data_IF_905488419862
#
_entry.id   IF_905488419862
#
_cell.length_a   1.000
_cell.length_b   1.000
_cell.length_c   1.000
_cell.angle_alpha   90.00
_cell.angle_beta   90.00
_cell.angle_gamma   90.00
#
_symmetry.space_group_name_H-M   'P 1'
#
loop_
_entity.id
_entity.type
_entity.pdbx_description
1 polymer ?
#
# COMPACT_ATOMS: atom_id res chain seq x y z
N UNK A 1 27.01 -30.08 -43.18
CA UNK A 1 25.46 -30.10 -42.95
C UNK A 1 24.67 -28.89 -42.31
N UNK A 2 24.23 -28.05 -42.23
CA UNK A 2 23.48 -27.33 -41.14
C UNK A 2 22.18 -27.71 -40.58
N UNK A 3 22.57 -27.81 -39.80
CA UNK A 3 20.53 -28.27 -39.10
C UNK A 3 19.94 -26.72 -39.42
N UNK A 4 18.65 -27.00 -40.31
CA UNK A 4 18.07 -25.96 -40.07
C UNK A 4 17.14 -25.70 -38.54
N UNK A 5 16.44 -24.56 -38.51
CA UNK A 5 15.32 -24.12 -37.59
C UNK A 5 14.33 -24.68 -37.76
N UNK A 6 13.44 -25.49 -37.17
CA UNK A 6 11.75 -25.31 -36.56
C UNK A 6 11.11 -24.00 -36.75
N UNK A 7 10.20 -24.34 -37.28
CA UNK A 7 9.08 -22.85 -36.92
C UNK A 7 8.22 -22.84 -35.50
N UNK A 8 8.42 -21.28 -35.15
CA UNK A 8 7.52 -21.10 -33.65
C UNK A 8 5.90 -21.81 -34.12
N UNK A 9 5.92 -22.50 -34.35
CA UNK A 9 4.01 -22.63 -34.45
C UNK A 9 3.51 -23.54 -33.92
N UNK A 10 3.81 -24.22 -33.26
CA UNK A 10 3.40 -25.33 -32.36
C UNK A 10 3.01 -25.58 -31.21
N UNK A 11 2.93 -24.02 -30.27
CA UNK A 11 2.25 -24.10 -28.80
C UNK A 11 0.80 -23.49 -28.34
N UNK A 12 0.23 -23.08 -30.02
CA UNK A 12 -1.42 -23.00 -29.79
C UNK A 12 -2.10 -24.29 -29.11
N UNK A 13 -3.00 -23.89 -27.85
CA UNK A 13 -4.13 -25.21 -27.42
C UNK A 13 -5.15 -24.90 -28.10
N UNK A 14 -5.28 -26.31 -29.18
CA UNK A 14 -6.21 -26.62 -30.23
C UNK A 14 -7.93 -26.62 -29.02
N UNK A 15 -9.11 -25.81 -29.54
CA UNK A 15 -9.97 -25.71 -29.00
C UNK A 15 -10.67 -27.12 -28.09
N UNK A 16 -10.13 -27.94 -28.35
CA UNK A 16 -10.80 -29.47 -27.34
C UNK A 16 -10.07 -28.85 -25.44
N UNK A 17 -8.75 -28.62 -25.51
CA UNK A 17 -8.23 -27.98 -24.21
C UNK A 17 -9.47 -27.13 -23.51
N UNK A 18 -9.80 -25.87 -24.30
CA UNK A 18 -10.48 -24.74 -23.43
C UNK A 18 -12.25 -25.42 -23.30
N UNK A 19 -12.49 -26.49 -23.53
CA UNK A 19 -13.80 -26.92 -22.92
C UNK A 19 -13.62 -28.02 -21.76
N UNK A 20 -12.30 -28.74 -21.42
CA UNK A 20 -11.92 -29.51 -20.05
C UNK A 20 -11.54 -28.12 -18.93
N UNK A 21 -10.77 -26.91 -19.65
CA UNK A 21 -10.39 -26.06 -18.52
C UNK A 21 -11.63 -25.55 -17.80
N UNK A 22 -12.75 -25.36 -18.84
CA UNK A 22 -14.18 -25.09 -18.75
C UNK A 22 -15.04 -25.55 -17.31
N UNK A 23 -15.46 -26.89 -17.61
CA UNK A 23 -15.68 -27.89 -16.85
C UNK A 23 -14.99 -27.87 -15.29
N UNK A 24 -13.79 -27.89 -15.13
CA UNK A 24 -12.80 -27.84 -14.17
C UNK A 24 -13.01 -27.04 -13.40
N UNK A 25 -13.45 -25.67 -14.33
CA UNK A 25 -13.35 -23.89 -13.88
C UNK A 25 -14.88 -23.76 -13.23
N UNK A 26 -15.74 -24.37 -13.78
CA UNK A 26 -17.49 -24.24 -13.19
C UNK A 26 -17.44 -24.83 -12.48
N UNK A 27 -17.13 -25.93 -11.91
CA UNK A 27 -16.92 -26.75 -11.04
C UNK A 27 -16.25 -26.95 -9.31
N UNK A 28 -14.93 -25.96 -9.97
CA UNK A 28 -13.99 -24.88 -8.36
C UNK A 28 -14.95 -23.49 -8.13
N UNK A 29 -15.78 -23.14 -8.89
CA UNK A 29 -16.41 -21.92 -9.15
C UNK A 29 -17.41 -22.50 -7.75
N UNK A 30 -18.03 -23.68 -7.83
CA UNK A 30 -19.38 -24.10 -6.86
C UNK A 30 -18.81 -24.73 -5.23
N UNK A 31 -17.44 -25.08 -5.64
CA UNK A 31 -16.82 -24.86 -4.33
C UNK A 31 -16.30 -23.75 -3.16
N UNK A 32 -16.04 -22.52 -4.25
CA UNK A 32 -15.56 -21.44 -3.90
C UNK A 32 -17.10 -20.68 -3.61
N UNK A 33 -18.11 -21.48 -3.94
CA UNK A 33 -19.16 -20.62 -3.07
C UNK A 33 -20.01 -19.78 -4.27
N UNK A 34 -19.60 -19.42 -5.34
CA UNK A 34 -20.26 -18.72 -5.97
C UNK A 34 -21.64 -19.03 -6.86
N UNK A 35 -22.00 -20.34 -6.57
CA UNK A 35 -23.28 -20.54 -7.04
C UNK A 35 -24.19 -21.01 -6.05
N UNK A 36 -23.89 -21.16 -4.75
CA UNK A 36 -24.82 -21.72 -3.78
C UNK A 36 -24.78 -20.80 -2.17
N UNK A 37 -25.98 -20.81 -1.76
CA UNK A 37 -26.09 -20.13 -0.26
C UNK A 37 -25.18 -20.44 0.48
N UNK A 38 -24.23 -19.50 1.24
CA UNK A 38 -23.48 -19.30 2.30
C UNK A 38 -23.31 -21.00 3.06
N UNK A 39 -22.39 -21.25 3.76
CA UNK A 39 -22.38 -21.78 5.20
C UNK A 39 -22.91 -20.53 5.70
N UNK A 40 -23.81 -20.47 6.76
CA UNK A 40 -24.45 -19.44 8.19
C UNK A 40 -23.02 -19.78 8.90
N UNK A 41 -22.76 -18.49 9.43
CA UNK A 41 -22.11 -18.01 10.26
C UNK A 41 -22.14 -18.97 11.75
N UNK A 42 -23.47 -19.26 12.11
CA UNK A 42 -23.74 -20.13 13.19
C UNK A 42 -23.08 -21.42 13.16
N UNK A 43 -22.22 -21.77 12.25
CA UNK A 43 -21.20 -22.86 11.98
C UNK A 43 -19.84 -22.81 12.38
N UNK A 44 -19.58 -21.53 13.45
CA UNK A 44 -18.44 -21.05 14.06
C UNK A 44 -18.49 -21.15 15.51
N UNK A 45 -19.69 -21.90 15.74
CA UNK A 45 -19.84 -21.84 17.39
C UNK A 45 -18.99 -22.90 18.22
N UNK A 46 -18.19 -22.69 19.38
CA UNK A 46 -17.31 -23.50 19.70
C UNK A 46 -17.47 -24.91 19.53
N UNK A 47 -18.28 -25.64 19.51
CA UNK A 47 -18.74 -27.28 19.29
C UNK A 47 -18.65 -27.63 17.82
N UNK A 48 -18.05 -26.87 16.63
CA UNK A 48 -18.13 -27.31 15.08
C UNK A 48 -16.99 -26.79 14.73
N UNK A 49 -15.80 -26.84 15.18
CA UNK A 49 -14.20 -26.60 14.95
C UNK A 49 -13.77 -27.18 13.92
N UNK A 50 -14.02 -28.77 13.86
CA UNK A 50 -13.29 -29.54 12.71
C UNK A 50 -13.75 -29.55 11.67
N UNK A 51 -15.12 -29.38 11.26
CA UNK A 51 -15.84 -29.40 10.01
C UNK A 51 -15.64 -27.51 9.42
N UNK A 52 -15.91 -27.41 9.75
CA UNK A 52 -15.27 -25.72 9.58
C UNK A 52 -13.90 -25.27 9.30
N UNK A 53 -13.12 -26.01 9.27
CA UNK A 53 -11.41 -25.63 8.99
C UNK A 53 -11.01 -26.46 7.89
N UNK A 54 -11.62 -27.90 7.88
CA UNK A 54 -11.69 -29.07 6.57
C UNK A 54 -12.70 -28.10 5.40
N UNK A 55 -13.24 -27.28 5.76
CA UNK A 55 -14.31 -26.50 4.60
C UNK A 55 -13.46 -25.76 4.43
N UNK A 56 -12.72 -24.98 5.03
CA UNK A 56 -11.74 -23.35 4.87
C UNK A 56 -11.04 -24.33 3.98
N UNK A 57 -9.56 -25.36 4.29
CA UNK A 57 -8.69 -25.68 3.73
C UNK A 57 -9.24 -26.35 2.36
N UNK A 58 -10.32 -26.98 2.17
CA UNK A 58 -10.85 -27.35 1.05
C UNK A 58 -10.93 -25.92 -0.35
N UNK A 59 -11.43 -25.02 0.39
CA UNK A 59 -11.81 -23.42 -0.42
C UNK A 59 -10.31 -22.87 -0.66
N UNK A 60 -9.51 -22.94 0.28
CA UNK A 60 -8.12 -22.32 -0.36
C UNK A 60 -7.48 -23.17 -1.06
N UNK A 61 -7.22 -24.00 -1.19
CA UNK A 61 -6.64 -24.95 -2.33
C UNK A 61 -7.74 -24.86 -3.54
N UNK A 62 -9.20 -24.90 -3.91
CA UNK A 62 -9.58 -24.50 -5.17
C UNK A 62 -9.63 -23.25 -4.69
N UNK A 63 -9.39 -22.20 -4.62
CA UNK A 63 -8.53 -20.89 -4.51
C UNK A 63 -7.96 -20.46 -5.06
N UNK A 64 -6.55 -21.60 -4.86
CA UNK A 64 -4.90 -21.49 -5.19
C UNK A 64 -5.43 -21.84 -7.09
N UNK A 65 -5.94 -22.82 -7.30
CA UNK A 65 -6.25 -22.96 -8.51
C UNK A 65 -6.92 -21.88 -9.66
N UNK A 66 -8.34 -22.05 -8.92
CA UNK A 66 -9.18 -20.88 -9.66
C UNK A 66 -8.54 -19.75 -10.08
N UNK A 67 -7.53 -19.10 -8.94
CA UNK A 67 -6.52 -17.70 -9.19
C UNK A 67 -5.57 -18.27 -10.30
N UNK A 68 -5.06 -19.18 -10.79
CA UNK A 68 -4.22 -19.58 -11.89
C UNK A 68 -5.14 -19.73 -13.09
N UNK A 69 -5.86 -20.39 -12.99
CA UNK A 69 -6.69 -20.38 -14.16
C UNK A 69 -7.40 -19.47 -14.73
N UNK A 70 -7.68 -18.28 -13.66
CA UNK A 70 -8.22 -16.99 -14.26
C UNK A 70 -7.34 -16.30 -14.61
N UNK A 71 -5.79 -16.24 -14.14
CA UNK A 71 -4.69 -15.29 -14.75
C UNK A 71 -4.45 -15.95 -15.98
N UNK A 72 -3.99 -17.28 -15.99
CA UNK A 72 -3.25 -17.91 -17.13
C UNK A 72 -4.42 -18.62 -18.06
N UNK A 73 -5.29 -19.14 -17.57
CA UNK A 73 -6.37 -20.13 -18.28
C UNK A 73 -7.04 -19.72 -19.60
N UNK A 74 -7.17 -18.26 -20.07
CA UNK A 74 -8.28 -17.70 -20.65
C UNK A 74 -7.28 -16.78 -21.77
N UNK A 75 -7.25 -16.97 -23.25
CA UNK A 75 -6.76 -15.76 -23.91
C UNK A 75 -7.67 -14.67 -23.83
N UNK A 76 -9.00 -14.49 -23.60
CA UNK A 76 -9.92 -13.43 -23.99
C UNK A 76 -10.67 -13.44 -22.61
N UNK A 77 -9.80 -13.14 -21.09
CA UNK A 77 -10.92 -12.88 -19.99
C UNK A 77 -11.88 -12.24 -20.09
N UNK A 78 -11.90 -10.99 -20.70
CA UNK A 78 -13.17 -10.47 -20.41
C UNK A 78 -14.56 -10.92 -20.82
N UNK A 79 -14.20 -11.50 -22.03
CA UNK A 79 -15.45 -12.16 -23.07
C UNK A 79 -15.87 -13.45 -22.25
N UNK A 80 -15.58 -14.11 -21.06
CA UNK A 80 -15.53 -15.21 -20.33
C UNK A 80 -16.35 -14.54 -18.85
N UNK A 81 -17.70 -15.32 -19.23
CA UNK A 81 -18.74 -14.46 -17.92
C UNK A 81 -18.64 -14.83 -16.54
N UNK A 82 -17.96 -16.20 -16.58
CA UNK A 82 -17.67 -17.13 -15.85
C UNK A 82 -16.01 -16.48 -14.93
N UNK A 83 -15.38 -16.09 -15.77
CA UNK A 83 -14.39 -15.52 -14.86
C UNK A 83 -14.49 -14.09 -14.62
N UNK A 84 -15.54 -13.36 -15.02
CA UNK A 84 -16.04 -12.20 -14.86
C UNK A 84 -16.75 -11.64 -13.47
N UNK A 85 -17.76 -13.01 -13.64
CA UNK A 85 -18.49 -13.74 -12.40
C UNK A 85 -18.28 -14.01 -11.29
N UNK A 86 -16.75 -14.50 -11.40
CA UNK A 86 -16.34 -15.10 -10.39
C UNK A 86 -15.41 -14.08 -9.78
N UNK A 87 -14.67 -12.84 -10.60
CA UNK A 87 -14.16 -11.61 -10.23
C UNK A 87 -14.77 -10.91 -9.54
N UNK A 88 -16.15 -10.95 -10.19
CA UNK A 88 -17.42 -9.54 -9.16
C UNK A 88 -17.80 -10.26 -7.77
N UNK A 89 -17.75 -11.52 -8.15
CA UNK A 89 -17.88 -12.44 -6.91
C UNK A 89 -16.81 -12.50 -5.59
N UNK A 90 -15.73 -11.98 -5.95
CA UNK A 90 -14.86 -11.97 -4.72
C UNK A 90 -14.76 -11.23 -4.24
N UNK A 91 -15.55 -9.77 -4.18
CA UNK A 91 -15.86 -8.86 -3.93
C UNK A 91 -16.61 -9.37 -1.94
N UNK A 92 -17.59 -9.52 -2.47
CA UNK A 92 -18.96 -10.13 -1.79
C UNK A 92 -18.30 -11.56 -0.93
N UNK A 93 -17.56 -12.31 -1.24
CA UNK A 93 -16.78 -13.25 -0.36
C UNK A 93 -15.97 -12.54 0.10
N UNK A 94 -14.87 -11.28 -0.17
CA UNK A 94 -14.22 -11.48 1.13
C UNK A 94 -14.77 -10.38 1.94
N UNK A 95 -16.04 -9.19 1.64
CA UNK A 95 -16.73 -9.28 3.10
C UNK A 95 -17.04 -10.00 3.48
N UNK A 96 -17.58 -11.20 3.65
CA UNK A 96 -18.11 -12.31 4.31
C UNK A 96 -17.00 -12.65 4.94
N UNK A 97 -16.22 -13.17 4.51
CA UNK A 97 -14.53 -13.42 5.25
C UNK A 97 -14.20 -12.39 6.35
N UNK A 98 -13.93 -11.61 5.91
CA UNK A 98 -13.69 -10.24 6.95
C UNK A 98 -14.82 -10.15 8.39
N UNK A 99 -16.61 -10.12 7.47
CA UNK A 99 -16.97 -10.18 8.74
C UNK A 99 -17.16 -11.58 10.13
N UNK A 100 -16.33 -12.89 9.25
CA UNK A 100 -16.13 -13.98 9.69
C UNK A 100 -15.02 -13.27 10.83
N UNK A 101 -13.81 -12.97 10.41
CA UNK A 101 -13.24 -12.99 11.39
C UNK A 101 -13.37 -11.72 12.69
N UNK A 102 -14.54 -11.02 11.94
CA UNK A 102 -14.47 -9.89 14.06
C UNK A 102 -15.95 -11.17 14.53
N UNK A 103 -15.84 -12.33 14.60
CA UNK A 103 -16.55 -13.28 15.20
C UNK A 103 -15.74 -14.25 15.95
N UNK A 104 -14.22 -14.36 14.94
CA UNK A 104 -13.24 -15.00 15.81
C UNK A 104 -12.27 -14.46 16.29
N UNK A 105 -12.23 -14.92 17.99
CA UNK A 105 -11.13 -14.20 18.59
C UNK A 105 -9.63 -14.23 18.23
N UNK A 106 -8.85 -13.04 18.23
CA UNK A 106 -7.31 -13.02 17.71
C UNK A 106 -6.47 -14.52 18.32
N UNK A 107 -6.13 -15.14 17.68
CA UNK A 107 -5.11 -16.22 18.15
C UNK A 107 -5.42 -17.60 17.49
N UNK A 108 -6.66 -17.62 16.97
CA UNK A 108 -7.13 -19.29 16.47
C UNK A 108 -6.42 -19.40 15.17
N UNK A 109 -6.67 -20.54 15.45
CA UNK A 109 -6.21 -21.71 14.26
C UNK A 109 -7.40 -21.35 13.05
N UNK A 110 -8.76 -20.83 12.96
CA UNK A 110 -9.69 -20.99 12.73
C UNK A 110 -9.46 -19.60 11.85
N UNK A 111 -8.88 -18.50 12.12
CA UNK A 111 -8.73 -16.81 12.00
C UNK A 111 -7.56 -16.98 11.03
N UNK A 112 -6.32 -17.81 11.51
CA UNK A 112 -5.06 -17.54 10.30
C UNK A 112 -5.86 -18.23 9.08
N UNK A 113 -6.27 -19.60 9.07
CA UNK A 113 -7.15 -19.50 7.61
C UNK A 113 -7.91 -18.91 7.40
N UNK A 114 -8.99 -17.70 7.88
CA UNK A 114 -9.64 -16.68 7.23
C UNK A 114 -8.83 -15.72 6.55
N UNK A 115 -7.91 -15.37 7.49
CA UNK A 115 -6.79 -14.42 7.16
C UNK A 115 -5.83 -15.13 5.69
N UNK A 116 -5.21 -16.15 6.07
CA UNK A 116 -4.69 -17.16 4.13
C UNK A 116 -5.78 -16.50 3.34
N UNK A 117 -7.17 -17.09 2.97
CA UNK A 117 -8.45 -17.01 2.50
C UNK A 117 -8.13 -15.76 1.99
N UNK A 118 -8.65 -14.87 2.93
CA UNK A 118 -8.54 -13.30 2.48
C UNK A 118 -7.66 -12.64 1.65
N UNK A 119 -6.17 -13.18 1.77
CA UNK A 119 -4.78 -12.98 1.15
C UNK A 119 -4.92 -12.93 -0.16
N UNK A 120 -5.20 -14.81 -0.20
CA UNK A 120 -5.97 -15.10 -1.48
C UNK A 120 -6.65 -15.13 -2.56
N UNK A 121 -7.63 -14.07 -1.85
CA UNK A 121 -8.77 -13.46 -2.82
C UNK A 121 -8.40 -12.45 -3.07
N UNK A 122 -7.85 -11.55 -2.75
CA UNK A 122 -7.12 -9.89 -2.99
C UNK A 122 -6.13 -10.68 -3.29
N UNK A 123 -4.89 -11.35 -3.60
CA UNK A 123 -4.16 -11.69 -4.51
C UNK A 123 -4.84 -12.13 -5.79
N UNK A 124 -6.20 -12.78 -6.00
CA UNK A 124 -6.52 -13.00 -7.54
C UNK A 124 -6.83 -11.70 -7.94
N UNK A 125 -7.35 -10.82 -7.13
CA UNK A 125 -7.32 -9.48 -7.92
C UNK A 125 -5.83 -8.90 -8.35
N UNK A 126 -5.14 -8.56 -7.42
CA UNK A 126 -3.63 -8.09 -8.03
C UNK A 126 -3.16 -8.83 -9.20
N UNK A 127 -3.21 -10.05 -8.69
CA UNK A 127 -2.83 -10.76 -10.57
C UNK A 127 -3.35 -10.49 -11.18
N UNK A 128 -4.96 -10.62 -11.34
CA UNK A 128 -5.54 -10.45 -12.25
C UNK A 128 -5.40 -8.77 -12.66
N UNK A 129 -5.41 -7.97 -12.17
CA UNK A 129 -4.85 -6.35 -12.91
C UNK A 129 -3.54 -6.16 -13.01
N UNK A 130 -2.53 -7.37 -12.48
CA UNK A 130 -0.85 -7.38 -13.39
C UNK A 130 -0.62 -7.81 -14.95
N UNK A 131 -1.80 -8.94 -14.76
CA UNK A 131 -1.27 -9.85 -16.12
C UNK A 131 -2.58 -9.47 -17.22
N UNK A 132 -3.77 -8.66 -16.93
CA UNK A 132 -4.80 -7.91 -17.66
C UNK A 132 -5.68 -6.92 -17.33
N UNK A 133 -4.46 -5.38 -17.36
CA UNK A 133 -5.37 -4.34 -16.84
C UNK A 133 -6.23 -3.59 -17.71
N UNK A 134 -6.59 -4.17 -19.08
CA UNK A 134 -7.95 -3.88 -19.71
C UNK A 134 -8.72 -4.90 -19.25
N UNK A 135 -8.75 -5.71 -19.44
CA UNK A 135 -10.21 -6.40 -18.55
C UNK A 135 -10.28 -6.43 -16.91
N UNK A 136 -9.23 -6.26 -16.21
CA UNK A 136 -9.66 -5.18 -14.96
C UNK A 136 -10.60 -3.94 -15.18
N UNK A 137 -10.72 -3.15 -16.06
CA UNK A 137 -11.07 -2.01 -15.98
C UNK A 137 -12.85 -2.00 -15.23
N UNK A 138 -13.45 -2.87 -15.81
CA UNK A 138 -14.79 -2.93 -15.23
C UNK A 138 -15.21 -3.10 -13.34
N UNK A 139 -13.68 -3.34 -12.73
CA UNK A 139 -13.32 -3.52 -11.78
C UNK A 139 -12.90 -2.83 -10.44
N UNK A 140 -12.52 -2.00 -11.54
CA UNK A 140 -11.42 -0.31 -11.20
C UNK A 140 -12.10 0.01 -9.85
N UNK A 141 -13.62 0.62 -10.15
CA UNK A 141 -14.26 1.40 -9.12
C UNK A 141 -14.67 0.34 -8.03
N UNK A 142 -15.11 -0.65 -7.92
CA UNK A 142 -15.55 -1.99 -6.92
C UNK A 142 -14.15 -1.94 -6.02
N UNK A 143 -12.86 -1.93 -6.63
CA UNK A 143 -11.31 -2.13 -6.20
C UNK A 143 -11.10 -0.86 -5.00
N UNK A 144 -10.88 0.20 -6.00
CA UNK A 144 -11.19 1.30 -5.13
C UNK A 144 -11.97 1.80 -4.11
N UNK A 145 -13.68 1.39 -4.08
CA UNK A 145 -14.19 1.07 -3.23
C UNK A 145 -13.84 0.31 -1.61
N UNK A 146 -13.69 -1.18 -2.27
CA UNK A 146 -13.22 -1.71 -1.68
C UNK A 146 -12.12 -1.50 -0.76
N UNK A 147 -10.94 -1.55 -0.79
CA UNK A 147 -10.15 -1.62 -0.56
C UNK A 147 -10.21 0.24 0.49
N UNK A 148 -10.39 1.10 -0.06
CA UNK A 148 -10.18 2.41 0.64
C UNK A 148 -11.21 2.98 2.11
N UNK A 149 -12.40 1.89 1.71
CA UNK A 149 -13.53 1.54 2.73
C UNK A 149 -12.76 0.75 4.34
N UNK A 150 -11.86 -0.51 4.00
CA UNK A 150 -11.57 -1.28 4.84
C UNK A 150 -10.24 -0.51 5.22
N UNK A 151 -9.73 0.31 4.56
CA UNK A 151 -7.86 0.57 4.79
C UNK A 151 -8.22 2.44 5.54
N UNK A 152 -9.08 3.25 4.92
CA UNK A 152 -9.06 4.54 5.43
C UNK A 152 -10.38 4.47 6.27
N UNK A 153 -11.21 3.80 6.44
CA UNK A 153 -12.23 4.02 7.60
C UNK A 153 -12.39 3.14 7.95
N UNK A 154 -13.59 3.31 9.31
CA UNK A 154 -13.69 2.68 10.85
C UNK A 154 -14.67 1.24 10.35
N UNK A 155 -14.52 1.03 8.70
CA UNK A 155 -14.99 -0.50 8.42
C UNK A 155 -13.91 -1.46 8.52
N UNK A 156 -12.62 -1.46 8.98
CA UNK A 156 -11.38 -2.00 8.97
C UNK A 156 -11.26 -2.64 9.86
N UNK A 157 -11.53 -0.96 11.16
CA UNK A 157 -11.31 -1.76 12.96
C UNK A 157 -11.82 -2.97 12.88
N UNK A 158 -10.64 -3.90 13.72
CA UNK A 158 -11.01 -5.04 14.47
C UNK A 158 -10.58 -6.17 13.24
N UNK A 159 -10.76 -5.81 12.21
CA UNK A 159 -11.03 -7.04 10.94
C UNK A 159 -9.78 -6.96 10.23
N UNK A 160 -9.35 -5.30 9.36
CA UNK A 160 -8.17 -5.71 8.60
C UNK A 160 -6.85 -6.23 9.24
N UNK A 161 -5.99 -6.28 9.17
CA UNK A 161 -4.31 -7.18 9.20
C UNK A 161 -3.61 -6.52 8.68
N UNK A 162 -2.40 -6.56 8.96
CA UNK A 162 -1.06 -6.03 8.16
C UNK A 162 -1.33 -6.43 6.76
N UNK A 163 -0.77 -7.67 6.53
CA UNK A 163 -0.50 -8.42 5.24
C UNK A 163 -2.42 -7.83 4.02
N UNK A 164 -3.03 -7.76 5.06
CA UNK A 164 -4.61 -7.60 3.93
C UNK A 164 -4.26 -5.62 3.71
N UNK A 165 -4.19 -5.24 4.35
CA UNK A 165 -3.96 -3.91 4.40
C UNK A 165 -2.66 -3.65 3.38
N UNK A 166 -1.47 -3.72 3.54
CA UNK A 166 -0.32 -4.18 2.41
C UNK A 166 -1.30 -4.42 0.87
N UNK A 167 -1.82 -5.19 0.97
CA UNK A 167 -2.69 -6.09 -0.49
C UNK A 167 -3.50 -4.91 -0.69
N UNK A 168 -4.26 -4.57 -0.09
CA UNK A 168 -5.39 -3.49 -0.47
C UNK A 168 -4.56 -2.06 -1.41
N UNK A 169 -3.91 -1.59 -0.08
CA UNK A 169 -2.97 -0.31 -0.41
C UNK A 169 -1.59 -0.97 -2.10
N UNK A 170 -1.39 -2.14 -2.29
CA UNK A 170 -1.31 -2.21 -3.22
C UNK A 170 -2.06 -2.60 -4.53
N UNK A 171 -2.92 -2.80 -4.66
CA UNK A 171 -4.10 -2.49 -5.17
C UNK A 171 -4.52 -0.88 -5.26
N UNK A 172 -4.44 -0.05 -4.72
CA UNK A 172 -4.60 1.16 -5.30
C UNK A 172 -3.50 1.20 -6.05
N UNK A 173 -2.65 1.53 -5.32
CA UNK A 173 -1.09 1.84 -6.23
C UNK A 173 -1.17 1.47 -7.19
N UNK A 174 -1.23 -0.05 -7.19
CA UNK A 174 -1.23 -0.34 -9.16
C UNK A 174 -2.20 0.18 -10.05
N UNK A 175 -3.72 0.63 -9.76
CA UNK A 175 -4.43 1.32 -10.07
C UNK A 175 -4.29 3.03 -10.57
N UNK A 176 -3.65 3.28 -9.35
CA UNK A 176 -2.88 4.63 -9.56
C UNK A 176 -2.16 4.87 -10.85
N UNK A 177 -1.08 4.14 -10.55
CA UNK A 177 0.23 4.03 -11.21
C UNK A 177 -0.33 3.38 -12.82
N UNK A 178 -0.73 2.66 -13.45
CA UNK A 178 -1.49 1.64 -14.26
C UNK A 178 -1.07 2.83 -15.57
N UNK A 179 -0.07 2.62 -16.51
CA UNK A 179 -0.08 3.37 -17.62
C UNK A 179 -1.13 3.09 -18.82
N UNK A 180 -1.66 1.92 -18.45
CA UNK A 180 -2.63 1.55 -19.28
C UNK A 180 -3.73 2.61 -19.08
N UNK A 181 -4.23 3.32 -18.15
CA UNK A 181 -5.13 4.11 -17.30
C UNK A 181 -5.03 5.38 -17.86
N UNK A 182 -3.73 6.02 -18.52
CA UNK A 182 -3.55 7.19 -18.10
C UNK A 182 -4.10 7.54 -20.29
N UNK A 183 -4.80 8.90 -19.78
CA UNK A 183 -5.18 9.53 -21.22
C UNK A 183 -4.28 9.36 -22.57
N UNK A 184 -3.85 9.12 -23.24
CA UNK A 184 -2.92 9.15 -24.42
C UNK A 184 -3.10 11.16 -24.48
N UNK A 185 -1.73 11.27 -24.99
CA UNK A 185 -1.56 13.01 -25.49
C UNK A 185 -1.91 13.39 -26.42
N UNK A 186 -2.16 12.28 -27.30
CA UNK A 186 -2.57 12.49 -28.72
C UNK A 186 -4.13 12.11 -28.91
N UNK A 187 -5.32 12.81 -29.48
CA UNK A 187 -6.48 12.93 -29.76
C UNK A 187 -6.82 11.97 -29.94
N UNK A 188 -6.18 10.38 -30.06
CA UNK A 188 -7.11 9.15 -30.37
C UNK A 188 -6.61 7.93 -29.10
N UNK A 189 -6.89 8.59 -28.26
CA UNK A 189 -6.89 7.70 -26.76
C UNK A 189 -7.77 6.47 -27.22
N UNK A 190 -6.77 5.13 -26.92
CA UNK A 190 -7.89 3.70 -26.68
C UNK A 190 -9.57 4.30 -25.96
N UNK A 191 -10.21 3.76 -26.21
CA UNK A 191 -11.94 3.59 -25.45
C UNK A 191 -11.61 3.28 -24.39
N UNK A 192 -11.29 2.26 -23.55
CA UNK A 192 -10.73 1.72 -22.89
C UNK A 192 -9.34 2.80 -21.70
N UNK A 193 -8.85 2.92 -21.99
CA UNK A 193 -7.94 4.02 -21.59
C UNK A 193 -8.54 5.02 -20.95
N UNK A 194 -9.62 5.54 -21.93
CA UNK A 194 -10.33 7.21 -21.05
C UNK A 194 -11.61 6.63 -20.13
N UNK A 195 -12.19 5.25 -20.21
CA UNK A 195 -12.96 4.70 -19.91
C UNK A 195 -12.24 4.18 -18.20
N UNK A 196 -10.87 3.92 -17.95
CA UNK A 196 -10.49 3.95 -16.91
C UNK A 196 -10.26 4.93 -15.92
N UNK A 197 -9.53 5.93 -16.76
CA UNK A 197 -9.45 7.46 -16.81
C UNK A 197 -10.61 8.25 -15.86
N UNK A 198 -11.64 7.94 -16.93
CA UNK A 198 -12.77 8.68 -16.05
C UNK A 198 -13.62 7.72 -14.69
N UNK A 199 -13.19 6.68 -14.52
CA UNK A 199 -13.13 5.89 -13.49
C UNK A 199 -12.59 6.28 -12.50
N UNK A 200 -11.36 6.62 -12.59
CA UNK A 200 -10.61 6.96 -11.40
C UNK A 200 -10.82 8.52 -11.32
N UNK A 201 -10.96 9.55 -12.14
CA UNK A 201 -11.47 11.18 -12.08
C UNK A 201 -12.57 11.07 -10.82
N UNK A 202 -13.32 10.09 -11.11
CA UNK A 202 -14.67 10.56 -10.58
C UNK A 202 -14.74 9.51 -9.27
N UNK A 203 -13.26 8.61 -8.87
CA UNK A 203 -13.60 8.00 -7.50
C UNK A 203 -12.78 8.87 -6.69
N UNK A 204 -11.35 9.72 -6.90
CA UNK A 204 -10.49 10.11 -6.75
C UNK A 204 -10.81 11.51 -6.39
N UNK A 205 -11.82 12.05 -5.76
CA UNK A 205 -12.14 13.16 -5.60
C UNK A 205 -11.47 14.19 -4.33
N UNK A 206 -11.73 15.77 -4.72
CA UNK A 206 -10.98 16.05 -3.40
C UNK A 206 -11.59 15.37 -1.99
N UNK A 207 -12.56 15.18 -1.30
CA UNK A 207 -12.93 14.59 -0.13
C UNK A 207 -12.31 13.13 0.27
N UNK A 208 -11.53 12.60 -1.10
CA UNK A 208 -11.36 11.10 -0.85
C UNK A 208 -9.86 11.36 -0.85
N UNK A 209 -9.46 11.86 -1.34
CA UNK A 209 -8.22 12.18 -1.57
C UNK A 209 -7.66 12.73 -0.36
N UNK A 210 -8.24 13.96 0.08
CA UNK A 210 -8.03 14.45 1.83
C UNK A 210 -8.10 13.54 2.91
N UNK A 211 -9.20 12.85 2.78
CA UNK A 211 -9.02 11.92 3.84
C UNK A 211 -8.13 10.52 3.72
N UNK A 212 -7.87 9.95 2.66
CA UNK A 212 -6.87 9.18 2.41
C UNK A 212 -5.20 10.06 2.57
N UNK A 213 -4.94 11.20 2.38
CA UNK A 213 -3.97 11.93 2.72
C UNK A 213 -3.92 11.95 4.08
N UNK A 214 -4.91 12.31 5.04
CA UNK A 214 -4.60 12.44 6.20
C UNK A 214 -4.33 11.65 6.76
N UNK A 215 -5.01 10.15 6.55
CA UNK A 215 -4.89 8.76 7.30
C UNK A 215 -3.44 8.13 6.83
N UNK A 216 -3.20 8.50 6.02
CA UNK A 216 -1.86 7.66 5.82
C UNK A 216 -0.56 8.66 6.35
N UNK A 217 -0.87 9.53 6.60
CA UNK A 217 0.11 10.86 7.31
C UNK A 217 0.05 10.25 8.81
N UNK A 218 -1.38 10.66 9.79
CA UNK A 218 -2.28 10.60 10.92
C UNK A 218 -1.82 9.24 11.68
N UNK A 219 -1.69 8.29 10.94
CA UNK A 219 -2.17 7.06 11.50
C UNK A 219 -1.19 6.11 10.81
N UNK A 220 -0.41 5.97 9.79
CA UNK A 220 -0.27 5.17 9.20
C UNK A 220 1.30 5.33 9.15
N UNK A 221 1.65 6.71 9.36
CA UNK A 221 3.59 6.90 9.41
C UNK A 221 3.42 7.05 10.67
N UNK A 222 2.79 7.16 11.90
CA UNK A 222 3.17 7.11 13.26
C UNK A 222 4.14 6.05 13.65
N UNK A 223 4.81 5.72 13.63
CA UNK A 223 6.09 5.14 14.57
C UNK A 223 4.99 4.16 15.62
N UNK A 224 5.16 2.67 15.34
CA UNK A 224 4.13 2.35 17.02
C UNK A 224 5.13 1.79 17.84
N UNK A 225 4.97 1.15 18.87
CA UNK A 225 5.64 0.75 20.02
C UNK A 225 6.80 -0.06 19.93
N UNK A 226 6.12 -1.41 18.92
CA UNK A 226 6.89 -2.23 18.52
C UNK A 226 8.25 -2.04 17.12
N UNK A 227 8.40 -0.80 16.99
CA UNK A 227 9.04 -0.15 16.24
C UNK A 227 10.14 0.92 16.62
N UNK A 228 9.64 1.97 17.56
CA UNK A 228 10.07 2.42 18.70
C UNK A 228 11.35 1.40 19.54
N UNK A 229 10.60 0.12 20.14
CA UNK A 229 11.59 -0.85 20.85
C UNK A 229 12.27 -1.25 19.08
N UNK A 230 11.97 -1.61 18.42
CA UNK A 230 13.33 -1.94 17.45
C UNK A 230 14.11 -1.40 17.26
N UNK A 231 13.70 0.04 17.09
CA UNK A 231 14.96 1.06 16.56
C UNK A 231 15.69 0.93 18.01
N UNK A 232 15.26 1.15 19.32
CA UNK A 232 16.08 1.45 20.36
C UNK A 232 17.12 -0.04 20.62
N UNK A 233 16.42 -1.46 20.51
CA UNK A 233 18.02 -2.72 20.46
C UNK A 233 18.58 -2.29 19.28
N UNK A 234 18.02 -2.49 18.01
CA UNK A 234 18.76 -2.49 16.46
C UNK A 234 18.43 -1.49 15.64
N UNK A 235 19.13 -0.27 15.56
CA UNK A 235 18.70 0.82 15.11
C UNK A 235 19.22 0.26 13.43
N UNK A 236 20.04 -0.52 12.94
CA UNK A 236 20.73 -0.67 11.87
C UNK A 236 19.40 -1.85 11.25
N UNK A 237 19.09 -2.83 11.73
CA UNK A 237 17.86 -3.47 11.48
C UNK A 237 16.75 -2.68 11.17
N UNK A 238 16.54 -1.87 11.76
CA UNK A 238 15.16 -0.86 11.74
C UNK A 238 15.38 0.08 10.16
N UNK A 239 16.62 0.19 10.36
CA UNK A 239 16.67 0.99 9.17
C UNK A 239 16.84 0.38 7.39
N UNK A 240 17.42 -0.66 7.29
CA UNK A 240 17.23 -1.90 6.32
C UNK A 240 15.80 -2.05 6.14
N UNK A 241 14.86 -2.41 7.23
CA UNK A 241 13.55 -2.49 6.53
C UNK A 241 12.74 -1.56 5.92
N UNK A 242 13.15 -0.23 6.02
CA UNK A 242 12.54 0.86 5.82
C UNK A 242 12.96 1.28 4.35
N UNK A 243 14.39 0.56 4.15
CA UNK A 243 14.95 0.91 2.72
C UNK A 243 14.94 -0.02 1.97
N UNK A 244 14.47 -1.15 2.68
CA UNK A 244 15.01 -2.53 1.83
C UNK A 244 13.94 -2.56 -0.09
N UNK A 245 14.71 -2.13 -1.23
CA UNK A 245 14.10 -2.19 -2.69
C UNK A 245 12.45 -2.54 -2.20
N UNK A 246 12.10 -3.99 -3.01
CA UNK A 246 10.39 -4.64 -2.93
C UNK A 246 9.70 -4.56 -1.27
N UNK A 247 10.37 -4.46 -0.37
CA UNK A 247 9.69 -4.29 0.99
C UNK A 247 8.33 -4.02 1.40
N UNK A 248 7.93 -2.68 0.51
CA UNK A 248 6.74 -2.34 -0.21
C UNK A 248 6.17 -3.63 -0.37
N UNK A 249 6.03 -4.62 -0.82
CA UNK A 249 5.26 -5.58 -1.35
C UNK A 249 4.58 -6.28 -0.39
N UNK A 250 4.93 -5.65 1.21
CA UNK A 250 5.11 -7.31 2.07
C UNK A 250 4.86 -6.71 3.17
N UNK A 251 5.96 -5.30 3.53
CA UNK A 251 5.52 -4.74 4.99
C UNK A 251 4.96 -3.34 4.89
N UNK A 252 3.98 -2.66 6.06
CA UNK A 252 3.34 -2.21 6.05
C UNK A 252 3.79 -0.73 6.01
N UNK A 253 5.23 -0.50 6.63
CA UNK A 253 5.59 1.33 6.46
C UNK A 253 6.17 1.56 4.89
N UNK A 254 6.88 1.07 4.41
CA UNK A 254 7.37 1.00 3.00
C UNK A 254 5.98 0.73 1.49
N UNK A 255 4.40 -0.07 2.13
CA UNK A 255 3.73 0.26 1.39
C UNK A 255 3.17 1.69 1.56
N UNK A 256 3.14 1.88 2.83
CA UNK A 256 2.48 3.07 3.15
C UNK A 256 3.02 4.66 2.86
N UNK A 257 4.50 4.51 2.77
CA UNK A 257 5.09 5.14 2.36
C UNK A 257 5.05 5.89 0.49
N UNK A 258 5.26 4.08 -0.01
CA UNK A 258 5.08 4.39 -1.54
C UNK A 258 3.77 4.54 -2.22
N UNK A 259 2.91 4.47 -1.05
CA UNK A 259 1.12 4.24 -1.77
C UNK A 259 0.93 6.30 -2.12
N UNK A 260 1.58 6.85 -0.41
CA UNK A 260 1.52 8.06 -0.30
C UNK A 260 2.43 9.02 -1.45
N UNK A 261 3.39 8.66 -1.79
CA UNK A 261 3.78 9.34 -3.18
C UNK A 261 3.56 8.90 -4.15
N UNK A 262 2.99 7.72 -4.65
CA UNK A 262 2.17 7.51 -5.94
C UNK A 262 0.64 8.88 -5.83
N UNK A 263 0.43 8.12 -4.50
CA UNK A 263 -1.15 9.10 -4.87
C UNK A 263 -0.46 10.57 -4.75
N UNK A 264 0.52 11.23 -4.04
CA UNK A 264 0.57 12.31 -4.37
C UNK A 264 0.94 13.46 -5.43
N UNK A 265 2.51 12.18 -6.14
CA UNK A 265 2.22 12.45 -7.49
C UNK A 265 1.40 12.67 -8.62
N UNK A 266 0.46 12.11 -8.35
CA UNK A 266 -0.76 11.99 -8.97
C UNK A 266 -1.72 13.00 -9.02
N UNK A 267 -1.76 13.47 -7.78
CA UNK A 267 -2.96 14.46 -7.15
C UNK A 267 -2.31 15.79 -6.27
N UNK A 268 -1.37 16.38 -6.36
CA UNK A 268 -0.81 16.97 -6.14
C UNK A 268 -1.35 18.29 -5.42
N UNK A 269 -2.32 18.85 -6.87
CA UNK A 269 -3.26 19.83 -6.59
C UNK A 269 -3.51 20.10 -5.53
N UNK A 270 -3.86 18.45 -5.14
CA UNK A 270 -5.41 18.35 -4.30
C UNK A 270 -4.53 18.02 -2.49
N UNK A 271 -3.32 17.59 -2.83
CA UNK A 271 -2.54 17.02 -1.39
C UNK A 271 -2.12 18.37 -0.94
N UNK A 272 -1.29 18.69 -1.82
CA UNK A 272 -0.37 20.25 -1.42
C UNK A 272 -0.87 21.16 -0.28
N UNK A 273 -2.25 21.48 -0.58
CA UNK A 273 -2.63 22.42 0.82
C UNK A 273 -2.93 21.77 2.13
N UNK A 274 -3.30 20.47 1.92
CA UNK A 274 -3.48 19.66 2.93
C UNK A 274 -2.23 19.21 3.92
N UNK A 275 -1.15 19.23 3.29
CA UNK A 275 0.26 18.51 3.98
C UNK A 275 0.40 20.03 4.53
N UNK A 276 0.61 21.31 4.09
CA UNK A 276 1.05 22.18 4.07
C UNK A 276 0.35 23.11 5.63
N UNK A 277 -1.07 22.56 5.58
CA UNK A 277 -2.00 22.81 7.03
C UNK A 277 -1.56 22.08 7.93
N UNK A 278 -1.02 20.75 7.74
CA UNK A 278 -0.20 19.68 8.77
C UNK A 278 1.02 20.64 9.25
N UNK A 279 1.87 21.16 8.16
CA UNK A 279 3.04 21.88 8.90
C UNK A 279 2.66 22.68 9.38
N UNK A 280 1.44 23.65 9.30
CA UNK A 280 1.61 24.72 9.85
C UNK A 280 1.19 24.31 11.25
N UNK A 281 0.44 23.31 11.68
CA UNK A 281 -0.29 22.97 13.15
C UNK A 281 1.03 22.86 14.00
N UNK A 282 2.05 22.18 12.85
CA UNK A 282 3.58 22.37 13.90
C UNK A 282 4.42 23.30 14.01
N UNK A 283 4.38 24.31 13.69
CA UNK A 283 5.21 25.52 14.19
C UNK A 283 5.75 25.19 15.69
N UNK A 284 7.18 25.74 15.42
CA UNK A 284 7.63 25.81 16.96
C UNK A 284 7.61 24.56 17.36
N UNK A 285 8.84 24.46 19.14
CA UNK A 285 9.30 23.22 19.71
C UNK A 285 7.78 22.43 20.24
N UNK A 286 7.92 21.27 19.95
CA UNK A 286 7.12 20.28 20.12
C UNK A 286 7.40 20.10 21.68
N UNK A 287 5.98 19.94 22.74
CA UNK A 287 6.31 19.74 24.32
C UNK A 287 7.18 18.76 24.30
N UNK A 288 7.91 18.23 25.43
CA UNK A 288 8.89 16.88 25.34
C UNK A 288 7.70 15.73 25.98
N UNK A 289 6.69 16.45 27.05
CA UNK A 289 6.04 15.86 27.75
C UNK A 289 4.84 15.25 27.16
N UNK A 290 4.93 15.22 25.99
CA UNK A 290 3.53 14.88 25.17
C UNK A 290 4.14 14.09 23.77
N UNK A 291 4.79 12.44 24.16
CA UNK A 291 4.87 11.34 23.43
C UNK A 291 4.24 11.40 21.61
N UNK A 292 2.74 11.55 21.97
CA UNK A 292 2.02 11.13 20.44
C UNK A 292 2.23 12.55 19.74
N UNK A 293 2.95 13.95 20.37
CA UNK A 293 3.06 14.89 19.48
C UNK A 293 4.16 15.05 18.51
N UNK A 294 5.63 14.31 19.35
CA UNK A 294 6.54 13.78 18.81
C UNK A 294 6.27 13.14 17.47
N UNK A 295 5.16 12.12 17.70
CA UNK A 295 5.15 11.05 16.34
C UNK A 295 4.31 11.57 15.44
N UNK A 296 3.35 12.65 15.62
CA UNK A 296 2.80 13.38 14.47
C UNK A 296 3.58 14.18 14.19
N UNK A 297 4.35 14.98 14.67
CA UNK A 297 5.65 16.02 13.91
C UNK A 297 6.82 14.95 13.51
N UNK A 298 6.94 14.12 13.67
CA UNK A 298 7.65 13.00 12.67
C UNK A 298 7.25 12.26 11.34
N UNK A 299 5.19 12.23 11.40
CA UNK A 299 5.21 11.40 10.60
C UNK A 299 4.79 13.03 9.69
N UNK A 300 4.55 13.73 9.90
CA UNK A 300 4.48 14.73 9.05
C UNK A 300 5.55 15.58 7.95
N UNK A 301 6.70 15.13 9.03
CA UNK A 301 8.08 15.67 8.38
C UNK A 301 8.84 14.86 7.41
N UNK A 302 8.23 13.31 7.72
CA UNK A 302 8.30 12.28 6.85
C UNK A 302 7.29 12.74 5.79
N UNK A 303 6.32 12.86 5.72
CA UNK A 303 5.39 13.04 4.26
C UNK A 303 6.20 14.53 3.65
N UNK A 304 6.43 15.23 4.02
CA UNK A 304 7.09 16.55 3.55
C UNK A 304 8.39 16.04 2.75
N UNK A 305 9.28 15.29 3.52
CA UNK A 305 10.59 14.91 3.24
C UNK A 305 10.00 13.97 1.64
N UNK A 306 9.43 13.16 2.05
CA UNK A 306 8.96 11.72 0.58
C UNK A 306 8.64 12.97 -0.60
N UNK A 307 7.30 13.60 -0.29
CA UNK A 307 6.94 14.57 -1.32
C UNK A 307 7.94 15.93 -1.29
N UNK A 308 9.01 15.78 -1.81
CA UNK A 308 10.62 16.97 -1.73
C UNK A 308 10.20 17.41 -3.38
N UNK A 309 10.05 16.34 -4.29
CA UNK A 309 10.10 16.75 -5.38
C UNK A 309 9.08 17.75 -6.29
N UNK A 310 7.44 17.15 -5.14
CA UNK A 310 6.24 17.67 -5.67
C UNK A 310 5.97 18.99 -4.33
N UNK A 311 6.37 19.59 -3.98
CA UNK A 311 6.20 20.50 -2.75
C UNK A 311 7.49 21.69 -2.65
N UNK A 312 8.62 21.19 -3.44
CA UNK A 312 9.48 22.45 -4.43
C UNK A 312 9.68 24.06 -4.19
N UNK A 313 8.27 24.24 -5.13
CA UNK A 313 7.82 25.59 -5.17
C UNK A 313 6.81 25.60 -4.52
N UNK A 314 6.34 25.49 -3.43
CA UNK A 314 5.30 25.50 -2.52
C UNK A 314 5.76 26.06 -1.17
N UNK A 315 7.43 25.56 -0.75
CA UNK A 315 7.59 25.48 0.17
C UNK A 315 8.99 26.47 0.37
N UNK A 316 9.41 27.08 0.87
CA UNK A 316 10.42 28.01 1.52
C UNK A 316 11.15 27.48 2.24
N UNK A 317 12.34 26.15 1.80
CA UNK A 317 12.58 25.29 2.68
C UNK A 317 14.16 26.06 3.59
N UNK A 318 14.64 26.91 2.57
CA UNK A 318 15.49 27.33 2.88
C UNK A 318 15.28 28.53 4.36
N UNK A 319 13.94 29.40 4.25
CA UNK A 319 13.38 29.84 5.17
C UNK A 319 13.14 28.90 6.28
N UNK A 320 12.31 28.01 6.45
CA UNK A 320 11.90 26.85 7.19
C UNK A 320 13.14 26.03 7.89
N UNK A 321 14.26 25.69 7.18
CA UNK A 321 15.55 25.59 8.02
C UNK A 321 16.23 26.48 8.71
N UNK A 322 16.20 28.05 8.76
CA UNK A 322 16.96 28.65 9.50
C UNK A 322 16.11 29.09 10.67
N UNK A 323 14.52 28.99 10.46
CA UNK A 323 13.76 29.25 11.58
C UNK A 323 13.43 28.47 12.77
N UNK A 324 13.57 27.17 12.23
CA UNK A 324 12.25 26.34 12.82
C UNK A 324 14.05 24.76 12.87
N UNK A 325 14.07 24.45 11.51
CA UNK A 325 14.85 23.16 11.75
C UNK A 325 16.07 23.19 12.50
N UNK A 326 16.92 24.11 12.46
CA UNK A 326 17.96 24.57 12.94
C UNK A 326 18.16 24.15 14.58
N UNK A 327 16.96 25.67 14.92
CA UNK A 327 16.53 25.15 16.54
C UNK A 327 16.35 23.45 17.24
N UNK A 328 15.40 22.74 16.19
CA UNK A 328 14.96 21.86 16.61
C UNK A 328 16.20 20.28 16.71
N UNK A 329 17.22 20.45 15.82
CA UNK A 329 18.51 20.23 15.84
C UNK A 329 19.93 20.11 17.51
N UNK A 330 19.46 21.30 17.79
CA UNK A 330 20.14 21.96 19.16
C UNK A 330 19.30 21.32 20.64
N UNK A 331 18.17 20.70 20.27
CA UNK A 331 17.00 20.42 21.75
C UNK A 331 17.87 18.99 22.36
N UNK A 332 18.57 19.34 22.94
CA UNK A 332 19.82 17.92 23.84
C UNK A 332 18.12 17.63 25.05
N UNK A 333 17.04 16.85 24.09
CA UNK A 333 16.73 16.00 24.82
C UNK A 333 16.53 14.38 24.35
N UNK A 334 16.44 13.63 25.52
CA UNK A 334 16.36 12.35 24.57
C UNK A 334 15.12 12.04 23.59
N UNK A 335 13.86 12.82 24.44
CA UNK A 335 12.94 11.85 23.65
C UNK A 335 12.75 12.45 22.11
N UNK A 336 13.20 13.50 22.43
CA UNK A 336 13.81 14.89 20.80
C UNK A 336 14.74 13.97 19.84
N UNK A 337 15.33 12.91 20.04
CA UNK A 337 16.05 12.07 19.41
C UNK A 337 15.25 11.68 18.10
N UNK A 338 14.45 11.56 18.26
CA UNK A 338 13.03 11.35 16.89
C UNK A 338 13.16 12.40 16.30
N UNK A 339 12.78 13.14 16.17
CA UNK A 339 12.86 14.95 15.74
C UNK A 339 14.56 15.07 15.50
N UNK A 340 15.43 15.11 16.30
CA UNK A 340 16.64 15.12 15.58
C UNK A 340 16.91 14.28 14.44
N UNK A 341 16.75 13.14 13.91
CA UNK A 341 16.93 12.14 13.12
C UNK A 341 16.32 12.50 11.94
N UNK A 342 14.64 13.08 12.08
CA UNK A 342 13.50 13.25 11.16
C UNK A 342 14.34 13.85 10.22
N UNK A 343 14.42 15.24 11.33
CA UNK A 343 14.82 16.23 10.14
C UNK A 343 15.85 16.84 9.85
N UNK A 344 16.77 15.46 10.12
CA UNK A 344 18.15 15.51 9.23
C UNK A 344 18.15 14.29 8.09
N UNK A 345 17.11 13.68 7.77
CA UNK A 345 16.36 12.83 7.00
C UNK A 345 15.59 13.76 6.40
N UNK A 346 15.08 14.62 6.66
CA UNK A 346 14.22 15.52 5.84
C UNK A 346 15.28 16.59 5.17
N UNK A 347 16.19 17.10 5.97
CA UNK A 347 17.17 18.01 5.05
C UNK A 347 17.69 17.29 3.81
N UNK A 348 18.14 16.07 4.15
CA UNK A 348 19.03 15.23 2.96
C UNK A 348 17.78 14.83 1.93
N UNK A 349 16.93 14.57 1.82
CA UNK A 349 15.84 14.74 1.01
C UNK A 349 15.79 15.70 -0.18
N UNK A 350 15.70 17.15 1.12
CA UNK A 350 15.60 18.38 0.10
C UNK A 350 16.47 18.88 -0.13
N UNK A 351 17.97 18.96 0.05
CA UNK A 351 19.27 19.29 -0.40
C UNK A 351 19.40 19.10 -1.84
N UNK A 352 18.95 17.34 -2.41
CA UNK A 352 18.95 17.13 -3.85
C UNK A 352 18.16 18.17 -4.59
N UNK A 353 17.16 18.47 -3.92
CA UNK A 353 16.02 19.31 -4.80
C UNK A 353 15.79 20.91 -4.74
N UNK A 354 16.18 21.26 -3.72
CA UNK A 354 16.02 23.26 -3.60
C UNK A 354 16.85 23.07 -2.02
N UNK A 355 18.21 23.50 -2.15
CA UNK A 355 18.87 24.11 -0.92
C UNK A 355 19.95 25.25 -1.39
N UNK A 356 19.92 26.41 -0.57
CA UNK A 356 20.88 27.30 -1.23
C UNK A 356 22.35 27.02 -1.20
N UNK A 357 23.35 27.14 -1.29
CA UNK A 357 24.59 27.02 -1.87
C UNK A 357 25.32 27.57 -0.08
N UNK A 358 24.65 29.06 -0.06
CA UNK A 358 25.26 29.63 1.17
C UNK A 358 24.59 29.78 2.30
N UNK A 359 23.86 28.34 3.03
CA UNK A 359 23.63 27.71 3.92
C UNK A 359 24.10 26.52 4.16
N UNK A 360 24.78 25.88 3.18
CA UNK A 360 25.48 24.10 3.40
C UNK A 360 26.82 24.13 4.73
N UNK A 361 27.35 25.90 5.11
CA UNK A 361 28.13 25.29 6.16
C UNK A 361 27.39 25.52 7.51
N UNK A 362 26.76 26.30 8.19
CA UNK A 362 25.42 26.30 8.79
C UNK A 362 24.85 24.72 8.91
N UNK A 363 24.80 23.72 7.93
CA UNK A 363 24.27 22.48 7.83
C UNK A 363 25.74 21.85 8.48
N UNK A 364 26.71 22.19 7.46
CA UNK A 364 27.35 21.44 8.31
C UNK A 364 27.90 21.11 9.48
N UNK A 365 28.13 22.84 10.26
CA UNK A 365 28.37 22.60 11.47
C UNK A 365 27.08 21.90 12.71
N UNK A 366 26.20 22.24 12.32
CA UNK A 366 24.89 21.76 12.63
C UNK A 366 25.02 19.88 12.68
N UNK A 367 25.38 19.11 11.61
CA UNK A 367 25.82 17.98 11.27
C UNK A 367 27.41 17.68 12.49
N UNK A 368 28.15 18.64 12.55
CA UNK A 368 29.40 18.35 13.35
C UNK A 368 28.38 18.17 14.80
N UNK A 369 27.78 18.82 15.07
CA UNK A 369 27.76 18.94 16.37
C UNK A 369 26.66 17.51 16.79
N UNK A 370 25.85 17.02 16.07
CA UNK A 370 25.31 15.91 16.17
C UNK A 370 26.24 14.46 15.79
N UNK A 371 27.38 14.57 15.60
CA UNK A 371 28.23 13.50 15.23
C UNK A 371 29.06 13.31 16.41
N UNK A 372 28.85 14.23 17.46
CA UNK A 372 29.53 13.91 18.80
C UNK A 372 28.14 13.28 19.90
N UNK A 373 27.24 12.95 19.13
CA UNK A 373 26.35 12.01 19.86
C UNK A 373 26.43 10.71 19.23
N UNK A 374 26.69 10.03 19.94
CA UNK A 374 26.93 8.15 20.30
C UNK A 374 25.86 7.49 19.69
N UNK A 375 24.17 7.94 20.15
CA UNK A 375 23.00 7.53 19.75
C UNK A 375 22.75 8.10 18.72
N UNK A 376 23.23 8.80 17.74
CA UNK A 376 23.00 9.61 16.51
C UNK A 376 23.91 9.13 15.43
N UNK A 377 25.28 8.84 15.49
CA UNK A 377 25.98 8.61 14.67
C UNK A 377 26.23 7.16 14.00
N UNK A 378 25.57 6.51 14.48
CA UNK A 378 24.92 5.03 14.02
C UNK A 378 23.87 4.96 13.07
N UNK A 379 22.75 6.04 13.46
CA UNK A 379 21.39 6.38 12.66
C UNK A 379 21.80 7.23 11.40
N UNK A 380 22.93 8.19 11.70
CA UNK A 380 22.98 9.10 10.74
C UNK A 380 23.80 8.49 9.18
N UNK A 381 24.27 7.24 9.56
CA UNK A 381 25.28 6.55 8.52
C UNK A 381 24.25 5.36 7.99
N UNK A 382 23.19 5.34 8.41
CA UNK A 382 22.25 4.15 7.96
C UNK A 382 20.59 4.91 7.14
N UNK A 383 20.74 6.64 7.24
CA UNK A 383 19.58 7.08 6.54
C UNK A 383 20.47 7.82 4.97
N UNK A 384 21.74 7.04 4.85
CA UNK A 384 22.08 7.56 3.33
C UNK A 384 22.46 9.24 2.96
N UNK A 385 22.11 9.77 4.08
CA UNK A 385 22.00 11.26 4.04
C UNK A 385 23.31 12.10 4.41
N UNK A 386 24.51 11.38 4.42
CA UNK A 386 25.88 12.28 4.12
C UNK A 386 26.51 11.68 2.77
#
# INVERSE_FOLDING_TARGET
MSPRPCPPSAWLPTASSSRTWRWGYTALLARCGTTTPTPSCSRCAPGTKPASLSSLERTLLSLKVLRKLTVHGFNEPLQNMEVMGFLSAVFERLRQFLDCCRQVGPGSVCREKLEKTIILYTKVLLDFLEYHPFPFIPLIQRSLEFAVCYVFTEAGEGVAFERFIVQCMNLIKKIVKNDAYKPAKNIEGKPESLEAHKIKTAFFTHPTLTEIGRRLVSHYFLLTEEELTMWEEDAESFAVEETGGDSWKYSIRPCTEVLFLDIFHNYSQTLTPVLLEMVQNLQGPTSVEEPVSLLIKDAVYNAVGLAAYELFDNVDFDLWFKNQLLGELQVHHHSYKLIRRRVIWLIGQWISVKFKSDLRPLLYEAILGLMQDPDLVGLLACDETL
#
